data_IF_267769364221
#
_entry.id   IF_267769364221
#
_cell.length_a   1.000
_cell.length_b   1.000
_cell.length_c   1.000
_cell.angle_alpha   90.00
_cell.angle_beta   90.00
_cell.angle_gamma   90.00
#
_symmetry.space_group_name_H-M   'P 1'
#
loop_
_entity.id
_entity.type
_entity.pdbx_description
1 polymer ?
#
# COMPACT_ATOMS: atom_id res chain seq x y z
N UNK A 1 -12.80 -9.84 -13.75
CA UNK A 1 -14.37 -9.98 -14.83
C UNK A 1 -15.02 -11.72 -14.32
N UNK A 2 -16.84 -11.58 -14.06
CA UNK A 2 -18.05 -12.39 -13.98
C UNK A 2 -17.87 -13.18 -15.15
N UNK A 3 -17.22 -14.82 -15.13
CA UNK A 3 -17.46 -15.41 -16.16
C UNK A 3 -18.57 -16.06 -16.24
N UNK A 4 -19.12 -16.31 -17.64
CA UNK A 4 -20.40 -17.39 -17.65
C UNK A 4 -19.79 -18.78 -16.50
N UNK A 5 -21.27 -18.70 -15.63
CA UNK A 5 -20.77 -19.55 -14.18
C UNK A 5 -20.83 -19.28 -12.96
N UNK A 6 -20.88 -17.31 -12.98
CA UNK A 6 -20.51 -16.96 -11.56
C UNK A 6 -19.25 -16.50 -10.85
N UNK A 7 -17.95 -17.26 -11.40
CA UNK A 7 -16.94 -17.25 -11.11
C UNK A 7 -16.12 -16.19 -11.29
N UNK A 8 -15.16 -15.23 -10.38
CA UNK A 8 -14.67 -14.33 -10.98
C UNK A 8 -13.13 -14.41 -11.25
N UNK A 9 -12.98 -14.05 -12.26
CA UNK A 9 -10.94 -14.30 -13.04
C UNK A 9 -10.58 -12.75 -12.72
N UNK A 10 -9.40 -12.27 -12.23
CA UNK A 10 -8.67 -11.34 -11.95
C UNK A 10 -8.10 -11.20 -13.67
N UNK A 11 -8.36 -9.82 -13.73
CA UNK A 11 -8.31 -9.30 -14.90
C UNK A 11 -6.99 -8.12 -14.97
N UNK A 12 -7.04 -7.06 -13.81
CA UNK A 12 -6.02 -6.06 -13.61
C UNK A 12 -6.36 -5.91 -11.94
N UNK A 13 -5.81 -6.19 -11.03
CA UNK A 13 -5.29 -6.06 -9.71
C UNK A 13 -4.12 -5.26 -9.15
N UNK A 14 -4.16 -3.74 -9.20
CA UNK A 14 -3.86 -3.23 -9.04
C UNK A 14 -3.93 -2.38 -7.57
N UNK A 15 -2.80 -1.71 -7.05
CA UNK A 15 -2.78 -0.93 -5.88
C UNK A 15 -3.32 0.23 -6.03
N UNK A 16 -3.61 1.34 -5.07
CA UNK A 16 -4.34 2.57 -5.20
C UNK A 16 -3.33 3.50 -3.90
N UNK A 17 -3.57 4.70 -4.52
CA UNK A 17 -2.56 5.68 -3.21
C UNK A 17 -3.64 5.39 -2.04
N UNK A 18 -2.78 5.44 -1.07
CA UNK A 18 -3.44 4.48 0.51
C UNK A 18 -3.67 6.10 1.52
N UNK A 19 -3.17 7.21 0.82
CA UNK A 19 -3.49 8.18 1.71
C UNK A 19 -4.82 8.44 1.57
N UNK A 20 -5.54 8.39 0.57
CA UNK A 20 -7.18 7.96 0.27
C UNK A 20 -8.21 7.37 1.78
N UNK A 21 -7.30 6.38 2.11
CA UNK A 21 -7.80 5.31 3.21
C UNK A 21 -7.43 5.55 4.57
N UNK A 22 -6.35 6.73 4.69
CA UNK A 22 -5.78 7.09 6.36
C UNK A 22 -6.50 6.76 7.29
N UNK A 23 -7.39 7.87 7.43
CA UNK A 23 -8.97 7.35 8.40
C UNK A 23 -9.56 6.24 8.79
N UNK A 24 -9.48 5.35 7.94
CA UNK A 24 -9.74 3.90 8.07
C UNK A 24 -8.57 2.73 8.99
N UNK A 25 -7.66 3.18 8.79
CA UNK A 25 -6.59 2.19 9.26
C UNK A 25 -6.29 1.90 10.85
N UNK A 26 -6.61 3.06 12.02
CA UNK A 26 -6.49 2.88 13.01
C UNK A 26 -8.29 1.96 13.39
N UNK A 27 -8.93 2.02 12.87
CA UNK A 27 -10.06 1.16 12.85
C UNK A 27 -10.29 -0.10 12.28
N UNK A 28 -9.06 -0.20 11.23
CA UNK A 28 -8.94 -1.38 11.11
C UNK A 28 -8.17 -2.20 11.76
N UNK A 29 -6.89 -1.91 12.69
CA UNK A 29 -6.07 -2.14 13.66
C UNK A 29 -6.56 -2.83 14.84
N UNK A 30 -7.35 -2.03 15.32
CA UNK A 30 -7.74 -1.84 16.32
C UNK A 30 -9.22 -2.91 16.64
N UNK A 31 -9.78 -2.66 15.77
CA UNK A 31 -11.25 -3.61 15.75
C UNK A 31 -11.55 -4.71 14.70
N UNK A 32 -10.45 -5.00 14.61
CA UNK A 32 -10.66 -6.12 12.68
C UNK A 32 -9.57 -7.07 12.92
N UNK A 33 -8.35 -5.97 13.98
CA UNK A 33 -7.49 -7.00 13.72
C UNK A 33 -6.51 -7.22 13.00
N UNK A 34 -6.40 -6.34 12.20
CA UNK A 34 -5.48 -6.19 10.45
C UNK A 34 -3.97 -5.85 11.40
N UNK A 35 -2.84 -6.77 10.44
CA UNK A 35 -1.85 -6.21 11.01
C UNK A 35 -1.12 -5.74 9.92
N UNK A 36 -1.45 -5.92 8.83
CA UNK A 36 -0.36 -5.76 7.22
C UNK A 36 -1.23 -5.15 6.62
N UNK A 37 -0.93 -3.88 6.07
CA UNK A 37 -1.81 -2.86 5.16
C UNK A 37 -0.98 -2.89 3.89
N UNK A 38 -1.48 -3.41 2.50
CA UNK A 38 -0.54 -3.33 1.44
C UNK A 38 -0.68 -2.10 0.43
N UNK A 39 -0.10 -1.17 -0.19
CA UNK A 39 -0.80 -0.13 -1.23
C UNK A 39 0.70 0.53 -1.94
N UNK A 40 0.16 1.88 -2.39
CA UNK A 40 0.98 2.92 -2.94
C UNK A 40 1.04 4.21 -2.39
N UNK A 41 2.28 4.69 -2.09
CA UNK A 41 2.58 6.18 -1.50
C UNK A 41 2.09 6.69 -0.35
N UNK A 42 2.32 5.34 0.82
CA UNK A 42 2.07 5.72 1.96
C UNK A 42 0.81 6.01 2.90
N UNK A 43 1.15 6.17 3.75
CA UNK A 43 0.02 6.35 5.09
C UNK A 43 0.78 7.89 5.70
N UNK A 44 -0.20 8.65 6.56
CA UNK A 44 0.17 9.25 7.40
C UNK A 44 0.86 8.97 8.75
N UNK A 45 1.42 10.51 9.50
CA UNK A 45 1.80 10.23 11.05
C UNK A 45 1.13 9.23 12.02
N UNK A 46 0.31 9.59 11.57
CA UNK A 46 -2.02 9.51 12.34
C UNK A 46 -1.66 8.06 12.45
N UNK A 47 -1.36 7.23 11.47
CA UNK A 47 -1.60 5.73 10.36
C UNK A 47 -0.36 5.21 11.52
N UNK A 48 1.01 5.78 11.06
CA UNK A 48 2.06 5.52 12.07
C UNK A 48 2.02 5.47 13.16
N UNK A 49 1.51 5.84 14.30
CA UNK A 49 1.47 5.83 15.74
C UNK A 49 0.07 4.51 15.47
N UNK A 50 -1.01 4.37 14.89
CA UNK A 50 -1.63 3.31 14.78
C UNK A 50 -0.63 1.96 14.97
N UNK A 51 -0.17 1.71 13.48
CA UNK A 51 1.31 0.84 13.38
C UNK A 51 1.75 0.11 15.19
N UNK A 52 2.35 1.79 15.57
CA UNK A 52 3.39 1.37 17.27
C UNK A 52 2.07 0.80 18.04
N UNK A 53 0.81 1.61 18.34
CA UNK A 53 0.06 1.05 19.27
C UNK A 53 -0.36 -0.24 19.07
N UNK A 54 -1.14 -0.61 18.08
CA UNK A 54 -1.70 -1.96 17.50
C UNK A 54 -1.02 -3.67 17.04
N UNK A 55 0.56 -2.96 16.67
CA UNK A 55 1.18 -3.96 16.24
C UNK A 55 1.36 -4.25 14.63
N UNK A 56 1.87 -3.13 13.56
CA UNK A 56 1.23 -3.36 12.04
C UNK A 56 2.25 -2.98 11.53
N UNK A 57 2.10 -2.98 9.89
CA UNK A 57 3.51 -2.90 9.56
C UNK A 57 2.01 -2.40 7.86
N UNK A 58 2.99 -1.43 7.38
CA UNK A 58 2.43 -0.86 5.59
C UNK A 58 3.59 -1.00 4.54
N UNK A 59 3.26 -2.34 4.07
CA UNK A 59 3.70 -2.58 2.48
C UNK A 59 3.98 -2.33 1.82
N UNK A 60 4.93 -1.27 1.37
CA UNK A 60 4.99 -0.89 -0.14
C UNK A 60 4.77 -1.38 -1.14
N UNK A 61 3.65 -1.62 -2.29
CA UNK A 61 4.01 -2.59 -3.97
C UNK A 61 4.22 -1.27 -4.74
N UNK A 62 5.13 -1.69 -5.92
CA UNK A 62 5.55 -1.30 -6.76
C UNK A 62 3.88 -0.82 -7.79
N UNK A 63 3.56 0.56 -7.37
CA UNK A 63 2.80 0.87 -8.16
C UNK A 63 2.86 1.08 -9.85
N UNK A 64 1.71 0.95 -10.79
CA UNK A 64 1.86 0.74 -11.92
C UNK A 64 2.40 -0.84 -12.60
N UNK A 65 2.41 -1.82 -11.95
CA UNK A 65 2.31 -2.95 -11.76
C UNK A 65 1.60 -3.84 -12.08
N UNK A 66 0.09 -3.72 -12.11
CA UNK A 66 -0.94 -3.93 -11.69
C UNK A 66 -0.89 -5.57 -12.75
N UNK A 67 -0.46 -5.46 -13.89
CA UNK A 67 -0.53 -6.65 -14.99
C UNK A 67 0.34 -7.93 -14.34
N UNK A 68 1.41 -7.13 -13.39
CA UNK A 68 2.39 -8.52 -12.93
C UNK A 68 1.70 -8.71 -11.75
N UNK A 69 1.12 -7.50 -10.73
CA UNK A 69 0.31 -8.31 -9.75
C UNK A 69 -0.98 -9.24 -9.58
N UNK A 70 -1.29 -8.59 -10.87
CA UNK A 70 -2.48 -10.03 -11.49
C UNK A 70 -1.77 -11.38 -11.18
N UNK A 71 -0.63 -11.55 -12.06
CA UNK A 71 -0.17 -13.19 -12.45
C UNK A 71 -0.13 -13.79 -11.13
N UNK A 72 0.05 -13.02 -9.88
CA UNK A 72 0.08 -13.68 -8.33
C UNK A 72 -0.97 -14.13 -7.73
N UNK A 73 -1.95 -13.67 -8.52
CA UNK A 73 -3.45 -14.01 -7.84
C UNK A 73 -4.33 -15.32 -8.29
N UNK A 74 -4.01 -16.53 -7.52
CA UNK A 74 -4.37 -17.83 -7.73
C UNK A 74 -5.80 -17.88 -7.81
N UNK A 75 -6.78 -17.37 -7.10
CA UNK A 75 -8.08 -17.53 -7.25
C UNK A 75 -9.04 -15.76 -6.42
N UNK A 76 -9.85 -15.90 -7.18
CA UNK A 76 -10.91 -14.57 -6.82
C UNK A 76 -11.83 -15.57 -5.32
N UNK A 77 -11.57 -15.99 -3.92
CA UNK A 77 -12.34 -16.91 -3.32
C UNK A 77 -14.16 -16.70 -2.94
N UNK A 78 -13.94 -15.08 -2.65
CA UNK A 78 -14.97 -14.95 -2.53
C UNK A 78 -15.43 -13.12 -2.95
N UNK A 79 -16.49 -12.20 -3.28
CA UNK A 79 -17.05 -10.92 -3.66
C UNK A 79 -17.72 -10.68 -2.49
N UNK A 80 -18.26 -9.51 -1.95
CA UNK A 80 -19.37 -9.25 -1.45
C UNK A 80 -19.49 -7.85 -2.02
N UNK A 81 -20.54 -7.48 -1.49
CA UNK A 81 -20.77 -6.05 -2.27
C UNK A 81 -20.62 -5.58 -3.67
N UNK A 82 -21.19 -6.91 -4.38
CA UNK A 82 -21.17 -6.92 -5.64
C UNK A 82 -21.62 -5.32 -6.52
N UNK A 83 -22.40 -4.30 -6.20
CA UNK A 83 -22.96 -3.24 -6.73
C UNK A 83 -21.84 -2.54 -6.55
N UNK A 84 -20.77 -2.50 -5.94
CA UNK A 84 -19.35 -1.56 -5.82
C UNK A 84 -18.87 -1.18 -7.09
N UNK A 85 -19.00 -2.49 -7.81
CA UNK A 85 -17.93 -2.37 -9.32
C UNK A 85 -17.03 -2.54 -8.52
N UNK A 86 -15.73 -2.16 -8.95
CA UNK A 86 -14.18 -2.35 -9.00
C UNK A 86 -13.83 -1.82 -6.91
N UNK A 87 -14.65 -1.66 -6.27
CA UNK A 87 -14.51 -1.37 -4.99
C UNK A 87 -15.34 -2.09 -4.26
N UNK A 88 -15.56 -3.02 -4.38
CA UNK A 88 -16.33 -4.52 -4.06
C UNK A 88 -15.27 -4.99 -2.80
N UNK A 89 -15.42 -5.37 -1.78
CA UNK A 89 -14.44 -6.55 -1.08
C UNK A 89 -14.30 -7.85 -1.70
N UNK A 90 -12.78 -7.80 -1.69
CA UNK A 90 -12.30 -9.26 -2.68
C UNK A 90 -11.78 -9.70 -1.78
N UNK A 91 -11.75 -11.35 -1.66
CA UNK A 91 -10.61 -12.17 -0.77
C UNK A 91 -10.09 -12.94 -1.84
N UNK A 92 -8.70 -12.69 -2.08
CA UNK A 92 -7.94 -13.08 -3.06
C UNK A 92 -7.06 -14.10 -2.36
N UNK A 93 -6.63 -15.51 -3.18
CA UNK A 93 -5.48 -16.26 -2.66
C UNK A 93 -4.30 -16.00 -3.75
N UNK A 94 -3.43 -15.73 -3.04
CA UNK A 94 -2.33 -15.18 -3.81
C UNK A 94 -1.13 -16.05 -3.53
N UNK A 95 0.02 -16.77 -4.39
CA UNK A 95 1.20 -16.89 -4.09
C UNK A 95 2.50 -15.62 -4.65
N UNK A 96 3.23 -16.21 -3.72
CA UNK A 96 4.17 -14.77 -4.15
C UNK A 96 4.00 -13.79 -4.21
N UNK A 97 3.29 -12.79 -3.95
CA UNK A 97 2.94 -11.64 -3.78
C UNK A 97 3.33 -10.77 -3.42
N UNK A 98 4.37 -9.68 -4.31
CA UNK A 98 5.35 -8.52 -4.11
C UNK A 98 6.05 -8.51 -5.36
N UNK A 99 7.39 -8.30 -5.41
CA UNK A 99 7.85 -7.22 -4.00
C UNK A 99 6.97 -6.04 -3.55
N UNK A 100 7.30 -7.09 -1.99
CA UNK A 100 6.67 -6.24 -1.08
C UNK A 100 7.83 -4.98 -0.07
N UNK A 101 8.07 -3.76 -0.29
CA UNK A 101 9.16 -3.35 0.77
C UNK A 101 8.14 -2.89 2.10
N UNK A 102 9.08 -3.13 3.55
CA UNK A 102 7.69 -2.35 5.01
C UNK A 102 8.52 -1.05 4.73
N UNK A 103 7.87 -0.16 4.99
CA UNK A 103 7.85 1.06 4.47
C UNK A 103 7.63 2.12 5.42
N UNK A 104 6.65 1.28 6.36
CA UNK A 104 6.33 1.51 8.02
C UNK A 104 6.08 0.81 8.70
N UNK A 105 6.72 0.77 9.68
CA UNK A 105 6.66 -0.38 10.50
C UNK A 105 5.94 -0.54 12.36
N UNK A 106 6.04 -1.11 12.99
CA UNK A 106 5.36 -1.07 14.25
C UNK A 106 6.62 -0.37 15.25
N UNK A 107 7.51 -0.03 15.10
CA UNK A 107 8.85 0.43 15.60
C UNK A 107 9.24 1.89 15.43
N UNK A 108 8.12 2.76 14.56
CA UNK A 108 8.38 3.92 14.34
C UNK A 108 8.79 4.30 13.51
N UNK A 109 9.41 3.40 12.44
CA UNK A 109 10.41 3.13 10.85
C UNK A 109 8.97 4.22 10.11
N UNK A 110 10.00 4.53 9.06
CA UNK A 110 8.92 5.64 8.28
C UNK A 110 9.99 5.86 6.70
N UNK A 111 9.86 4.71 6.16
CA UNK A 111 10.88 4.78 4.91
C UNK A 111 10.71 6.24 4.16
N UNK A 112 9.37 6.71 3.78
CA UNK A 112 8.90 7.80 3.09
C UNK A 112 9.34 9.30 3.88
N UNK A 113 9.63 8.87 5.01
CA UNK A 113 10.17 10.31 6.12
C UNK A 113 11.87 10.27 5.87
N UNK A 114 12.17 9.09 5.94
CA UNK A 114 13.99 9.14 5.46
C UNK A 114 14.11 9.29 4.06
N UNK A 115 13.30 9.17 3.00
CA UNK A 115 13.92 9.08 2.14
C UNK A 115 13.11 10.46 1.21
N UNK A 116 12.18 11.36 2.32
CA UNK A 116 11.92 12.69 1.94
C UNK A 116 12.78 13.90 2.67
N UNK A 117 13.66 13.47 4.21
CA UNK A 117 14.51 14.21 4.38
C UNK A 117 16.33 14.30 3.88
N UNK A 118 16.41 13.15 3.17
CA UNK A 118 17.51 12.82 2.38
C UNK A 118 17.52 13.55 1.42
N UNK A 119 16.29 13.67 0.53
CA UNK A 119 16.25 14.03 -0.49
C UNK A 119 16.32 15.90 -0.43
N UNK A 120 15.94 16.06 0.28
CA UNK A 120 15.84 17.84 1.29
C UNK A 120 17.50 18.11 1.56
N UNK A 121 17.78 17.71 2.43
CA UNK A 121 19.56 17.20 2.19
C UNK A 121 20.19 17.55 1.07
N UNK A 122 20.21 16.53 -0.14
CA UNK A 122 20.72 16.46 -1.28
C UNK A 122 20.43 18.00 -2.14
N UNK A 123 19.05 18.60 -2.01
CA UNK A 123 18.69 19.81 -2.14
C UNK A 123 19.25 20.76 -2.20
N UNK A 124 19.59 21.41 -1.12
CA UNK A 124 20.17 22.35 -0.28
C UNK A 124 21.92 22.41 -0.52
N UNK A 125 22.12 21.02 -0.65
CA UNK A 125 24.12 20.69 -0.93
C UNK A 125 23.72 20.85 -2.74
N UNK A 126 22.99 21.00 -3.62
CA UNK A 126 23.22 20.88 -4.87
C UNK A 126 22.88 22.56 -5.15
N UNK A 127 21.94 23.12 -4.63
CA UNK A 127 21.82 24.81 -4.50
C UNK A 127 23.06 25.46 -4.04
N UNK A 128 23.51 24.87 -2.88
CA UNK A 128 24.78 25.47 -2.60
C UNK A 128 25.65 25.38 -4.00
N UNK A 129 26.18 24.07 -4.46
CA UNK A 129 27.10 23.94 -5.20
C UNK A 129 26.70 24.87 -6.59
N UNK A 130 25.72 25.14 -6.85
CA UNK A 130 24.85 25.78 -7.91
C UNK A 130 25.49 27.41 -7.97
N UNK A 131 25.39 27.80 -6.81
CA UNK A 131 25.81 29.36 -6.50
C UNK A 131 26.97 29.68 -6.54
N UNK A 132 27.91 28.96 -6.08
CA UNK A 132 29.41 28.67 -6.15
C UNK A 132 29.98 28.73 -7.36
N UNK A 133 29.05 28.44 -8.27
CA UNK A 133 29.43 28.19 -10.04
C UNK A 133 29.19 29.82 -10.89
N UNK A 134 28.12 30.09 -10.33
CA UNK A 134 27.83 31.74 -10.81
C UNK A 134 28.29 32.46 -10.36
#
# INVERSE_FOLDING_TARGET
MKKAGGRYEPLSVGTTTSMRMDRFTGGLLERYGVRAVIGKGGLSGESLKQFERHGGVYLAITGGAAALETTQIEAIEAVWWEDLMPECLWQFRVRGLGPLTVAMDSHGGNLYADVKAEARRRLEEILTRLEKRA
#
